data_IF_276683282395
#
_entry.id   IF_276683282395
#
_cell.length_a   1.000
_cell.length_b   1.000
_cell.length_c   1.000
_cell.angle_alpha   90.00
_cell.angle_beta   90.00
_cell.angle_gamma   90.00
#
_symmetry.space_group_name_H-M   'P 1'
#
loop_
_entity.id
_entity.type
_entity.pdbx_description
1 polymer ?
#
# COMPACT_ATOMS: atom_id res chain seq x y z
N UNK A 1 -51.95 35.92 -7.53
CA UNK A 1 -52.70 34.40 -7.12
C UNK A 1 -51.60 33.82 -7.25
N UNK A 2 -50.82 32.96 -5.66
CA UNK A 2 -49.65 32.51 -5.67
C UNK A 2 -49.58 30.60 -5.75
N UNK A 3 -49.26 29.97 -6.70
CA UNK A 3 -49.48 28.58 -6.61
C UNK A 3 -48.15 28.43 -6.68
N UNK A 4 -47.81 27.27 -5.73
CA UNK A 4 -46.67 27.14 -5.08
C UNK A 4 -46.15 25.47 -5.66
N UNK A 5 -44.75 24.83 -6.30
CA UNK A 5 -45.29 23.62 -6.17
C UNK A 5 -44.05 22.83 -5.02
N UNK A 6 -44.58 21.86 -4.68
CA UNK A 6 -44.10 20.77 -3.91
C UNK A 6 -42.77 20.41 -4.36
N UNK A 7 -41.38 20.42 -3.96
CA UNK A 7 -40.85 19.43 -3.92
C UNK A 7 -40.76 18.06 -3.49
N UNK A 8 -40.06 16.70 -4.31
CA UNK A 8 -40.37 16.02 -3.96
C UNK A 8 -39.40 15.28 -2.75
N UNK A 9 -40.40 13.62 -2.39
CA UNK A 9 -39.49 13.63 -1.06
C UNK A 9 -37.99 12.73 -1.61
N UNK A 10 -37.42 13.16 -0.28
CA UNK A 10 -35.91 12.64 -0.12
C UNK A 10 -35.73 11.48 0.49
N UNK A 11 -35.91 10.37 -0.40
CA UNK A 11 -35.99 8.75 0.00
C UNK A 11 -34.01 8.92 0.84
N UNK A 12 -33.77 8.60 1.95
CA UNK A 12 -32.95 8.59 2.53
C UNK A 12 -31.92 7.22 1.95
N UNK A 13 -30.81 7.87 1.58
CA UNK A 13 -30.00 6.82 0.62
C UNK A 13 -29.32 5.68 1.74
N UNK A 14 -30.04 4.59 1.70
CA UNK A 14 -29.25 3.78 2.60
C UNK A 14 -27.89 3.39 2.37
N UNK A 15 -27.18 4.05 3.18
CA UNK A 15 -25.45 3.70 3.02
C UNK A 15 -25.37 1.92 3.05
N UNK A 16 -25.03 1.67 2.45
CA UNK A 16 -24.74 0.01 2.23
C UNK A 16 -23.61 0.31 2.80
N UNK A 17 -23.84 -0.64 4.63
CA UNK A 17 -22.65 -1.01 5.04
C UNK A 17 -21.38 -1.77 4.46
N UNK A 18 -20.22 -1.01 3.77
CA UNK A 18 -19.24 -1.85 3.64
C UNK A 18 -19.01 -2.92 4.65
N UNK A 19 -19.10 -4.65 4.31
CA UNK A 19 -18.44 -5.26 5.13
C UNK A 19 -17.17 -5.12 5.28
N UNK A 20 -16.54 -4.39 6.63
CA UNK A 20 -15.47 -3.75 6.47
C UNK A 20 -14.81 -5.06 7.15
N UNK A 21 -13.54 -5.64 6.09
CA UNK A 21 -13.03 -6.85 6.38
C UNK A 21 -12.29 -6.43 7.42
N UNK A 22 -11.92 -7.46 8.71
CA UNK A 22 -10.86 -7.01 9.36
C UNK A 22 -9.60 -6.51 8.77
N UNK A 23 -9.05 -5.93 10.23
CA UNK A 23 -7.84 -4.80 9.21
C UNK A 23 -6.82 -5.76 9.03
N UNK A 24 -6.71 -6.98 9.21
CA UNK A 24 -5.57 -8.01 8.76
C UNK A 24 -6.28 -9.13 7.56
N UNK A 25 -7.26 -8.84 7.06
CA UNK A 25 -7.53 -8.90 5.52
C UNK A 25 -7.69 -7.92 4.47
N UNK A 26 -7.27 -6.81 4.95
CA UNK A 26 -7.23 -5.42 4.30
C UNK A 26 -5.95 -5.12 3.55
N UNK A 27 -5.56 -5.22 2.38
CA UNK A 27 -4.03 -4.69 1.53
C UNK A 27 -3.63 -3.23 2.58
N UNK A 28 -3.04 -3.60 2.87
CA UNK A 28 -1.92 -2.08 3.25
C UNK A 28 -1.38 -1.51 2.40
N UNK A 29 -2.05 -0.43 1.86
CA UNK A 29 -1.78 1.06 1.19
C UNK A 29 -0.68 1.48 1.84
N UNK A 30 -0.55 1.89 3.09
CA UNK A 30 0.55 2.95 3.92
C UNK A 30 1.78 2.30 3.31
N UNK A 31 2.59 3.55 3.15
CA UNK A 31 3.89 3.24 2.87
C UNK A 31 4.59 4.56 4.05
N UNK A 32 5.76 4.13 4.02
CA UNK A 32 6.90 4.62 5.20
C UNK A 32 8.20 4.56 4.53
N UNK A 33 9.18 6.02 4.67
CA UNK A 33 10.05 6.06 4.37
C UNK A 33 10.99 5.19 5.29
N UNK A 34 12.12 4.34 4.59
CA UNK A 34 12.81 3.99 5.60
C UNK A 34 14.18 4.20 5.14
N UNK A 35 15.36 3.75 6.33
CA UNK A 35 16.62 3.97 5.89
C UNK A 35 17.06 2.66 5.60
N UNK A 36 18.07 1.54 5.46
CA UNK A 36 19.03 0.82 5.19
C UNK A 36 19.50 0.33 3.83
N UNK A 37 19.12 -0.87 3.12
CA UNK A 37 19.22 -0.77 1.60
C UNK A 37 18.28 -1.81 0.85
N UNK A 38 17.35 -1.71 1.74
CA UNK A 38 16.14 -2.39 0.47
C UNK A 38 14.63 -1.77 0.85
N UNK A 39 13.82 -1.83 -0.03
CA UNK A 39 12.38 -1.77 0.04
C UNK A 39 11.91 -3.13 0.56
N UNK A 40 10.57 -3.22 0.94
CA UNK A 40 9.64 -4.01 1.32
C UNK A 40 7.82 -3.66 1.36
N UNK A 41 7.66 -4.86 0.93
CA UNK A 41 6.42 -4.45 1.29
C UNK A 41 5.14 -5.78 2.26
N UNK A 42 4.42 -5.68 2.70
CA UNK A 42 3.89 -6.32 3.58
C UNK A 42 2.88 -7.61 2.60
N UNK A 43 2.07 -6.60 1.68
CA UNK A 43 1.05 -8.00 1.68
C UNK A 43 1.68 -7.92 -0.06
N UNK A 44 1.64 -9.10 -0.51
CA UNK A 44 1.60 -9.99 -1.74
C UNK A 44 1.19 -9.26 -3.03
N UNK A 45 0.04 -8.83 -2.70
CA UNK A 45 -0.93 -8.36 -3.72
C UNK A 45 -0.69 -7.02 -4.57
N UNK A 46 0.37 -6.34 -3.61
CA UNK A 46 1.56 -5.13 -4.32
C UNK A 46 2.18 -5.76 -5.61
N UNK A 47 2.86 -6.56 -5.37
CA UNK A 47 4.23 -7.39 -6.58
C UNK A 47 3.31 -7.99 -7.82
N UNK A 48 4.00 -6.46 -9.04
CA UNK A 48 3.75 -7.27 -10.70
C UNK A 48 4.29 -8.49 -11.02
N UNK A 49 5.95 -8.65 -10.43
CA UNK A 49 6.63 -9.70 -10.05
C UNK A 49 6.49 -10.33 -9.36
N UNK A 50 6.65 -11.52 -9.04
CA UNK A 50 7.09 -12.43 -7.68
C UNK A 50 7.47 -13.72 -7.62
N UNK A 51 8.77 -13.76 -6.94
CA UNK A 51 9.56 -15.23 -7.56
C UNK A 51 9.23 -15.23 -5.28
N UNK A 52 8.86 -16.67 -5.46
CA UNK A 52 8.79 -16.89 -3.61
C UNK A 52 10.70 -17.16 -3.51
N UNK A 53 10.60 -16.98 -2.33
CA UNK A 53 12.08 -17.61 -1.45
C UNK A 53 11.97 -17.83 0.27
N UNK A 54 12.31 -18.79 0.68
CA UNK A 54 12.48 -18.75 2.39
C UNK A 54 13.75 -18.78 2.88
N UNK A 55 13.32 -16.90 3.57
CA UNK A 55 14.76 -16.56 4.20
C UNK A 55 14.32 -15.69 5.68
N UNK A 56 15.00 -15.37 6.17
CA UNK A 56 14.97 -15.04 7.56
C UNK A 56 15.67 -13.76 8.02
N UNK A 57 15.48 -12.76 8.66
CA UNK A 57 16.91 -11.99 8.52
C UNK A 57 16.53 -11.90 10.64
N UNK A 58 17.75 -12.16 10.62
CA UNK A 58 18.05 -12.13 12.00
C UNK A 58 18.10 -10.90 13.03
N UNK A 59 17.75 -9.85 12.26
CA UNK A 59 18.18 -8.47 12.71
C UNK A 59 16.31 -7.44 12.45
N UNK A 60 15.65 -8.07 13.09
CA UNK A 60 14.14 -7.44 12.59
C UNK A 60 14.20 -6.02 13.18
N UNK A 61 13.65 -4.93 12.70
CA UNK A 61 13.96 -3.87 12.92
C UNK A 61 12.61 -3.61 13.96
N UNK A 62 11.62 -4.44 13.89
CA UNK A 62 10.20 -3.80 14.65
C UNK A 62 10.37 -4.56 16.06
N UNK A 63 10.66 -6.26 16.18
CA UNK A 63 11.10 -7.21 17.44
C UNK A 63 12.65 -7.35 17.54
N UNK A 64 13.75 -6.73 17.82
CA UNK A 64 14.93 -7.61 17.51
C UNK A 64 15.77 -8.83 18.06
N UNK A 65 14.48 -9.07 19.01
CA UNK A 65 14.31 -10.57 19.60
C UNK A 65 13.89 -12.00 18.35
N UNK A 66 13.00 -10.99 17.65
CA UNK A 66 12.51 -12.47 16.40
C UNK A 66 13.41 -12.31 15.44
N UNK A 67 13.19 -13.51 14.42
CA UNK A 67 13.35 -13.51 13.33
C UNK A 67 12.06 -12.81 12.32
N UNK A 68 12.84 -11.96 11.10
CA UNK A 68 11.80 -11.97 9.74
C UNK A 68 11.53 -12.01 8.71
N UNK A 69 10.53 -12.95 8.91
CA UNK A 69 9.88 -13.89 7.71
C UNK A 69 10.43 -13.23 5.97
N UNK A 70 11.08 -13.37 5.07
CA UNK A 70 11.05 -13.08 3.81
C UNK A 70 10.27 -14.03 2.93
N UNK A 71 9.43 -13.78 2.46
CA UNK A 71 8.35 -14.62 1.57
C UNK A 71 8.72 -14.69 0.17
N UNK A 72 8.79 -13.59 -0.45
CA UNK A 72 9.05 -13.67 -2.00
C UNK A 72 10.24 -12.46 -2.03
N UNK A 73 10.43 -12.52 -3.08
CA UNK A 73 11.23 -11.29 -3.93
C UNK A 73 10.35 -10.87 -4.92
N UNK A 74 10.56 -9.31 -5.65
CA UNK A 74 9.60 -9.06 -6.79
C UNK A 74 9.93 -7.64 -6.97
N UNK A 75 9.08 -7.25 -8.29
CA UNK A 75 8.71 -5.57 -8.52
C UNK A 75 7.95 -4.84 -7.96
N UNK A 76 7.38 -4.11 -7.24
CA UNK A 76 6.23 -3.12 -6.85
C UNK A 76 5.71 -2.13 -7.82
N UNK A 77 4.58 -1.62 -8.36
CA UNK A 77 4.44 -0.53 -9.00
C UNK A 77 3.65 0.05 -8.38
N UNK A 78 4.06 1.43 -7.69
CA UNK A 78 3.10 2.45 -7.12
C UNK A 78 2.63 4.12 -8.24
N UNK A 79 1.60 3.98 -7.93
CA UNK A 79 1.05 5.45 -8.93
C UNK A 79 1.05 5.90 -7.59
N UNK A 80 1.49 7.19 -7.88
CA UNK A 80 1.80 8.49 -7.49
C UNK A 80 1.25 9.95 -8.50
N UNK A 81 0.91 10.76 -7.26
CA UNK A 81 0.51 11.98 -8.42
C UNK A 81 1.47 13.02 -8.32
N UNK A 82 2.00 13.81 -9.70
CA UNK A 82 2.92 14.17 -8.70
C UNK A 82 2.69 16.10 -8.94
N UNK A 83 1.87 16.74 -8.93
CA UNK A 83 1.27 17.87 -8.14
C UNK A 83 -0.02 17.81 -7.75
N UNK A 84 -0.06 18.23 -6.76
CA UNK A 84 -1.49 18.52 -6.02
C UNK A 84 -2.42 19.65 -7.10
N UNK A 85 -1.83 20.16 -7.76
CA UNK A 85 -2.69 21.30 -8.37
C UNK A 85 -3.29 21.04 -9.30
N UNK A 86 -2.48 19.56 -9.94
CA UNK A 86 -3.23 18.63 -10.95
C UNK A 86 -3.08 17.13 -10.53
N UNK A 87 -4.37 16.76 -10.00
CA UNK A 87 -4.41 14.81 -10.14
C UNK A 87 -4.59 14.03 -10.99
N UNK A 88 -4.65 14.58 -12.42
CA UNK A 88 -4.67 13.82 -13.62
C UNK A 88 -3.12 13.86 -13.69
N UNK A 89 -2.06 14.49 -13.10
CA UNK A 89 -0.34 14.34 -13.79
C UNK A 89 -0.34 13.31 -12.68
N UNK A 90 -0.46 11.80 -12.97
CA UNK A 90 0.39 10.94 -12.63
C UNK A 90 1.72 10.33 -12.97
N UNK A 91 2.45 9.70 -11.89
CA UNK A 91 3.68 8.76 -12.40
C UNK A 91 3.60 7.47 -11.82
N UNK A 92 4.05 6.63 -12.36
CA UNK A 92 4.55 4.96 -11.36
C UNK A 92 5.46 4.92 -10.69
N UNK A 93 5.85 5.33 -9.57
CA UNK A 93 7.20 4.76 -8.83
C UNK A 93 7.22 3.31 -9.48
N UNK A 94 8.21 3.22 -9.77
CA UNK A 94 8.50 1.01 -9.90
C UNK A 94 9.98 1.06 -8.84
N UNK A 95 9.09 0.18 -8.49
CA UNK A 95 10.70 -0.45 -6.82
C UNK A 95 10.73 -1.65 -7.71
N UNK A 96 12.53 -2.16 -7.77
CA UNK A 96 12.31 -3.74 -8.22
C UNK A 96 13.24 -4.05 -6.85
N UNK A 97 13.25 -5.19 -6.50
CA UNK A 97 13.82 -6.06 -5.25
C UNK A 97 13.81 -5.78 -4.62
N UNK A 98 12.34 -5.92 -4.26
CA UNK A 98 11.05 -5.34 -3.19
C UNK A 98 11.15 -6.69 -2.16
N UNK A 99 11.48 -6.43 -0.99
CA UNK A 99 11.02 -7.95 -0.59
C UNK A 99 9.32 -7.97 -0.18
N UNK A 100 9.24 -9.05 0.19
CA UNK A 100 7.50 -9.59 0.78
C UNK A 100 7.65 -10.00 2.07
N UNK A 101 7.56 -9.03 3.21
CA UNK A 101 7.41 -9.22 4.74
C UNK A 101 6.39 -9.41 5.01
N UNK A 102 5.42 -10.27 5.32
CA UNK A 102 4.17 -10.56 5.89
C UNK A 102 4.18 -9.75 7.13
N UNK A 103 4.78 -10.08 7.99
CA UNK A 103 4.85 -9.75 9.37
C UNK A 103 5.28 -7.67 9.69
N UNK A 104 5.04 -7.42 8.46
CA UNK A 104 5.68 -5.76 8.23
C UNK A 104 4.87 -5.09 8.75
N UNK A 105 4.63 -3.88 9.70
CA UNK A 105 3.24 -3.41 10.03
C UNK A 105 2.74 -2.05 9.25
N UNK A 106 3.24 -1.89 7.92
CA UNK A 106 2.91 -1.62 6.31
C UNK A 106 4.22 -1.55 5.64
N UNK A 107 4.21 -1.06 4.52
CA UNK A 107 5.16 -0.93 3.45
C UNK A 107 6.33 0.04 3.41
N UNK A 108 7.10 -0.65 3.10
CA UNK A 108 8.50 0.38 3.62
C UNK A 108 9.19 0.82 2.21
N UNK A 109 9.47 1.99 1.70
CA UNK A 109 10.34 2.77 0.85
C UNK A 109 11.42 3.15 1.19
N UNK A 110 12.48 3.07 0.20
CA UNK A 110 13.71 3.55 0.69
C UNK A 110 13.87 4.48 -0.75
N UNK A 111 14.13 5.93 -0.40
CA UNK A 111 14.62 6.85 -1.39
C UNK A 111 15.98 6.50 -2.23
N UNK A 112 17.10 6.48 -1.23
CA UNK A 112 18.07 6.03 -1.77
C UNK A 112 18.68 4.64 -2.53
N UNK A 113 17.41 4.02 -2.72
CA UNK A 113 17.88 2.82 -3.79
C UNK A 113 16.76 2.92 -4.96
N UNK A 114 15.74 3.82 -5.31
CA UNK A 114 15.05 4.65 -6.16
C UNK A 114 15.94 4.97 -6.97
N UNK A 115 16.07 4.72 -8.70
CA UNK A 115 16.57 5.18 -9.62
C UNK A 115 18.42 4.92 -9.78
N UNK A 116 18.83 3.90 -8.71
CA UNK A 116 19.76 3.64 -8.78
C UNK A 116 20.53 2.32 -9.25
N UNK A 117 19.38 1.66 -9.67
CA UNK A 117 19.72 1.02 -10.85
C UNK A 117 20.27 1.06 -12.28
#
# INVERSE_FOLDING_TARGET
MTTRPLSPPTSPRKRTKAMHLPSSQRICHDWMVVQGNVHYARDRAHFTTYRPVTAHLKNNIFNPMDELEVAGIGTVEIPVVRSLDNPFDTHTIVLENVLHIPEAVCNGFNPLLFGSS
#
